data_IF_338261777942
#
_entry.id   IF_338261777942
#
_cell.length_a   1.000
_cell.length_b   1.000
_cell.length_c   1.000
_cell.angle_alpha   90.00
_cell.angle_beta   90.00
_cell.angle_gamma   90.00
#
_symmetry.space_group_name_H-M   'P 1'
#
loop_
_entity.id
_entity.type
_entity.pdbx_description
1 polymer ?
#
# COMPACT_ATOMS: atom_id res chain seq x y z
N UNK A 1 5.40 8.48 6.91
CA UNK A 1 4.42 7.46 6.73
C UNK A 1 4.62 6.87 5.42
N UNK A 2 4.86 5.81 5.66
CA UNK A 2 5.69 4.93 4.32
C UNK A 2 4.82 5.04 2.83
N UNK A 3 5.94 5.06 1.91
CA UNK A 3 5.18 5.08 0.51
C UNK A 3 4.88 3.80 0.12
N UNK A 4 3.62 3.55 -1.25
CA UNK A 4 3.29 2.60 -1.52
C UNK A 4 4.63 1.51 -1.94
N UNK A 5 5.51 2.10 -2.64
CA UNK A 5 6.33 1.34 -3.12
C UNK A 5 7.54 0.39 -1.93
N UNK A 6 7.48 1.11 -1.39
CA UNK A 6 8.81 1.08 -0.15
C UNK A 6 7.87 -0.06 0.50
N UNK A 7 6.10 -0.44 0.88
CA UNK A 7 5.59 -1.53 1.47
C UNK A 7 5.23 -2.68 0.19
N UNK A 8 5.38 -2.44 -0.99
CA UNK A 8 5.53 -3.72 -1.93
C UNK A 8 6.75 -4.20 -1.45
N UNK A 9 7.69 -3.35 -1.71
CA UNK A 9 9.18 -3.60 -1.78
C UNK A 9 9.60 -4.91 -0.31
N UNK A 10 8.71 -4.45 0.49
CA UNK A 10 9.00 -4.92 1.83
C UNK A 10 8.01 -6.68 1.93
N UNK A 11 6.78 -6.47 0.90
CA UNK A 11 6.00 -7.76 0.72
C UNK A 11 6.93 -8.46 -0.38
N UNK A 12 7.41 -8.12 -1.05
CA UNK A 12 8.21 -8.90 -1.81
C UNK A 12 9.50 -9.45 -1.21
N UNK A 13 10.31 -8.52 0.13
CA UNK A 13 11.16 -9.40 0.97
C UNK A 13 10.60 -10.57 1.86
N UNK A 14 9.72 -9.96 2.23
CA UNK A 14 8.95 -11.47 3.04
C UNK A 14 9.25 -12.51 2.23
N UNK A 15 8.35 -12.24 0.84
CA UNK A 15 7.69 -13.35 -0.09
C UNK A 15 9.29 -14.10 -0.44
N UNK A 16 10.22 -13.32 -0.62
CA UNK A 16 11.60 -14.44 -0.78
C UNK A 16 11.83 -15.16 0.51
N UNK A 17 11.99 -13.94 1.72
CA UNK A 17 11.97 -14.96 3.25
C UNK A 17 10.95 -16.54 3.66
N UNK A 18 10.02 -15.93 3.08
CA UNK A 18 9.31 -17.17 3.14
C UNK A 18 9.41 -18.76 2.26
N UNK A 19 10.00 -18.28 1.45
CA UNK A 19 10.51 -19.44 0.17
C UNK A 19 11.32 -19.86 1.01
N UNK A 20 12.65 -19.15 1.19
CA UNK A 20 14.24 -19.96 1.66
C UNK A 20 13.91 -20.24 3.53
N UNK A 21 12.44 -19.87 4.07
CA UNK A 21 12.09 -20.77 5.07
C UNK A 21 12.37 -22.12 5.42
N UNK A 22 13.27 -22.64 5.97
CA UNK A 22 13.18 -24.25 6.43
C UNK A 22 12.05 -24.65 7.05
N UNK A 23 11.49 -23.84 7.96
CA UNK A 23 9.89 -24.42 8.84
C UNK A 23 8.98 -23.49 8.20
N UNK A 24 8.24 -24.46 8.31
CA UNK A 24 6.58 -23.88 7.88
C UNK A 24 6.10 -23.26 9.22
N UNK A 25 6.50 -22.69 10.51
CA UNK A 25 6.06 -21.88 11.19
C UNK A 25 6.40 -20.71 11.07
N UNK A 26 7.86 -20.54 10.34
CA UNK A 26 8.67 -19.34 9.93
C UNK A 26 8.33 -18.95 8.76
N UNK A 27 7.70 -19.60 7.37
CA UNK A 27 7.16 -19.30 6.33
C UNK A 27 5.97 -18.76 6.58
N UNK A 28 4.64 -19.15 7.44
CA UNK A 28 4.03 -18.39 7.83
C UNK A 28 3.66 -17.18 8.27
N UNK A 29 5.02 -17.19 9.40
CA UNK A 29 5.30 -15.60 10.08
C UNK A 29 5.82 -14.65 8.70
N UNK A 30 5.85 -14.68 7.88
CA UNK A 30 6.75 -14.36 6.50
C UNK A 30 5.25 -14.44 5.76
N UNK A 31 4.95 -15.10 5.44
CA UNK A 31 3.75 -14.97 4.25
C UNK A 31 2.65 -13.88 5.26
N UNK A 32 2.03 -13.78 6.54
CA UNK A 32 1.79 -13.04 7.50
C UNK A 32 1.99 -11.60 7.45
N UNK A 33 2.85 -11.35 7.28
CA UNK A 33 3.90 -9.87 7.45
C UNK A 33 3.82 -9.73 5.68
N UNK A 34 3.76 -10.40 4.38
CA UNK A 34 3.90 -10.05 3.67
C UNK A 34 2.26 -9.32 3.61
N UNK A 35 1.23 -10.35 3.97
CA UNK A 35 -0.29 -9.18 3.94
C UNK A 35 -0.45 -8.32 4.63
N UNK A 36 0.08 -8.15 5.80
CA UNK A 36 -0.09 -6.60 6.02
C UNK A 36 0.56 -5.56 5.53
N UNK A 37 2.25 -5.53 4.56
CA UNK A 37 2.14 -4.81 3.76
C UNK A 37 1.69 -4.48 2.90
N UNK A 38 0.75 -5.60 2.14
CA UNK A 38 0.34 -5.31 0.70
C UNK A 38 -0.97 -4.76 1.40
N UNK A 39 -1.59 -4.85 2.42
CA UNK A 39 -2.61 -3.85 3.22
C UNK A 39 -2.17 -2.79 3.36
N UNK A 40 -1.44 -2.47 3.42
CA UNK A 40 -0.86 -1.21 3.53
C UNK A 40 -0.70 -0.22 2.57
N UNK A 41 0.27 -1.22 2.02
CA UNK A 41 0.37 -0.69 -0.02
C UNK A 41 -1.48 0.15 -0.19
N UNK A 42 -2.20 -0.82 -0.63
CA UNK A 42 -3.41 -0.24 -0.78
C UNK A 42 -4.24 0.87 -0.06
N UNK A 43 -3.80 0.22 1.18
CA UNK A 43 -4.25 2.21 2.04
C UNK A 43 -3.68 3.06 1.06
N UNK A 44 -2.27 2.98 0.74
CA UNK A 44 -1.07 4.24 0.56
C UNK A 44 -1.88 4.81 -1.09
N UNK A 45 -2.16 3.17 -2.03
CA UNK A 45 -3.14 3.98 -3.39
C UNK A 45 -4.14 4.75 -3.20
N UNK A 46 -5.05 4.18 -2.15
CA UNK A 46 -6.77 4.31 -1.94
C UNK A 46 -6.10 5.82 -1.32
N UNK A 47 -5.43 6.55 -0.45
CA UNK A 47 -5.02 7.26 0.05
C UNK A 47 -4.95 8.72 -1.38
N UNK A 48 -3.96 8.02 -2.13
CA UNK A 48 -3.54 8.65 -3.06
C UNK A 48 -4.70 9.07 -3.98
N UNK A 49 -5.58 8.02 -4.76
CA UNK A 49 -6.48 8.30 -5.53
C UNK A 49 -7.86 9.12 -4.88
N UNK A 50 -8.24 8.92 -3.37
CA UNK A 50 -9.09 10.02 -3.28
C UNK A 50 -8.46 11.43 -2.81
N UNK A 51 -6.97 11.73 -2.91
CA UNK A 51 -6.60 13.30 -3.04
C UNK A 51 -7.00 13.63 -4.68
N UNK A 52 -6.43 12.96 -5.11
CA UNK A 52 -6.45 12.66 -6.88
C UNK A 52 -7.92 13.40 -7.38
N UNK A 53 -8.80 12.88 -6.88
CA UNK A 53 -10.16 12.82 -6.79
C UNK A 53 -10.72 14.05 -6.65
N UNK A 54 -10.46 14.96 -4.60
CA UNK A 54 -10.56 15.91 -4.33
C UNK A 54 -10.26 17.13 -5.27
N UNK A 55 -8.86 16.86 -5.36
CA UNK A 55 -8.12 18.06 -5.92
C UNK A 55 -9.22 18.06 -7.90
N UNK A 56 -9.16 17.30 -8.79
CA UNK A 56 -10.38 17.55 -9.89
C UNK A 56 -11.46 18.16 -9.21
N UNK A 57 -12.07 17.34 -8.21
CA UNK A 57 -13.61 18.09 -7.83
C UNK A 57 -13.19 19.98 -7.73
N UNK A 58 -12.29 19.87 -6.67
CA UNK A 58 -11.80 21.71 -6.30
C UNK A 58 -11.59 22.23 -8.17
N UNK A 59 -11.11 21.96 -8.93
CA UNK A 59 -10.71 22.74 -10.15
C UNK A 59 -11.98 22.56 -10.81
N UNK A 60 -13.13 21.89 -10.58
CA UNK A 60 -14.68 22.02 -11.31
C UNK A 60 -15.12 22.99 -10.61
N UNK A 61 -15.43 23.31 -9.99
CA UNK A 61 -15.97 24.32 -9.01
C UNK A 61 -15.80 25.81 -9.69
N UNK A 62 -16.25 26.87 -10.55
CA UNK A 62 -16.39 28.14 -10.65
C UNK A 62 -16.22 28.94 -10.12
N UNK A 63 -15.96 29.49 -9.79
CA UNK A 63 -15.90 30.62 -9.05
C UNK A 63 -17.62 31.12 -9.57
N UNK A 64 -18.17 31.22 -8.49
CA UNK A 64 -19.61 31.90 -8.53
C UNK A 64 -19.75 32.36 -6.91
N UNK A 65 -18.78 33.72 -6.97
CA UNK A 65 -19.11 34.52 -5.88
C UNK A 65 -19.50 35.95 -6.79
N UNK A 66 -20.98 35.99 -7.54
CA UNK A 66 -21.23 37.41 -7.90
C UNK A 66 -21.29 38.34 -7.01
#
# INVERSE_FOLDING_TARGET
MMSEKYCIEQAESCERAAEAAPLANQRETFLRSRAVWLEMAERQQSLRTARTERERSRTEEPNHVG
#
